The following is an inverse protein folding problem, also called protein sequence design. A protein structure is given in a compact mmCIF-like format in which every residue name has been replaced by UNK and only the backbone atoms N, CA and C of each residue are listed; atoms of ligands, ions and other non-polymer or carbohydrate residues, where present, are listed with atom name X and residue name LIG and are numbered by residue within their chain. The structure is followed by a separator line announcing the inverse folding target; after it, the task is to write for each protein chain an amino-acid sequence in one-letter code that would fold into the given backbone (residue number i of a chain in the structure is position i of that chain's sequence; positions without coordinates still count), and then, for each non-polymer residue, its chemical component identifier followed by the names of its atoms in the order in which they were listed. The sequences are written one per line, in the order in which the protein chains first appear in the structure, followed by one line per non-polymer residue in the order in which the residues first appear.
data_IF_797105563883
#
_entry.id   IF_797105563883
#
_cell.length_a   1.000
_cell.length_b   1.000
_cell.length_c   1.000
_cell.angle_alpha   90.00
_cell.angle_beta   90.00
_cell.angle_gamma   90.00
#
_symmetry.space_group_name_H-M   'P 1'
#
loop_
_entity.id
_entity.type
_entity.pdbx_description
1 polymer ?
#
# COMPACT_ATOMS: atom_id res chain seq x y z
N UNK A 1 66.72 -6.74 40.32
CA UNK A 1 66.26 -4.63 40.85
C UNK A 1 65.08 -4.21 39.69
N UNK A 2 64.24 -3.84 40.47
CA UNK A 2 63.32 -2.56 39.63
C UNK A 2 61.84 -3.12 39.00
N UNK A 3 60.75 -2.78 38.81
CA UNK A 3 59.45 -3.25 38.48
C UNK A 3 58.73 -2.20 37.51
N UNK A 4 58.31 -2.41 37.02
CA UNK A 4 56.96 -1.50 35.78
C UNK A 4 57.56 -1.17 34.56
N UNK A 5 56.38 -0.81 33.65
CA UNK A 5 54.87 -0.83 33.84
C UNK A 5 54.75 -1.55 32.31
N UNK A 6 53.46 -2.18 31.84
CA UNK A 6 52.49 -2.38 30.95
C UNK A 6 51.72 -1.03 30.13
N UNK A 7 51.91 -1.20 29.00
CA UNK A 7 51.09 -0.07 28.38
C UNK A 7 49.77 -0.23 28.93
N UNK A 8 48.64 0.41 28.78
CA UNK A 8 47.51 0.22 29.03
C UNK A 8 47.03 0.13 27.50
N UNK A 9 46.13 -0.07 27.34
CA UNK A 9 44.94 0.02 25.94
C UNK A 9 44.61 1.65 25.64
N UNK A 10 45.34 1.91 24.57
CA UNK A 10 44.43 3.07 24.24
C UNK A 10 43.26 2.77 23.76
N UNK A 11 41.81 3.22 23.89
CA UNK A 11 40.89 3.33 23.19
C UNK A 11 40.83 3.62 21.78
N UNK A 12 40.21 3.76 20.63
CA UNK A 12 40.56 4.04 19.62
C UNK A 12 39.16 5.01 19.24
N UNK A 13 39.21 6.08 19.15
CA UNK A 13 38.32 7.22 18.86
C UNK A 13 37.92 6.57 17.40
N UNK A 14 36.78 6.07 17.15
CA UNK A 14 35.56 5.83 15.57
C UNK A 14 35.13 7.48 15.86
N UNK A 15 35.08 8.15 14.72
CA UNK A 15 34.50 9.31 14.41
C UNK A 15 33.16 9.08 14.12
N UNK A 16 32.45 9.47 14.97
CA UNK A 16 30.77 9.21 15.17
C UNK A 16 30.60 10.31 13.81
N UNK A 17 30.13 9.31 12.57
CA UNK A 17 29.24 9.92 12.10
C UNK A 17 27.71 10.47 12.47
N UNK A 18 27.38 11.94 11.93
CA UNK A 18 26.74 12.34 12.20
C UNK A 18 24.83 12.15 11.75
N UNK A 19 24.12 11.39 12.24
CA UNK A 19 22.93 11.17 12.57
C UNK A 19 22.57 12.25 11.36
N UNK A 20 22.21 11.84 9.84
CA UNK A 20 20.88 12.51 9.20
C UNK A 20 19.62 12.68 10.53
N UNK A 21 19.43 13.87 10.54
CA UNK A 21 18.44 14.29 11.13
C UNK A 21 17.09 13.66 9.81
N UNK A 22 16.73 12.90 9.95
CA UNK A 22 15.03 12.95 9.33
C UNK A 22 14.64 13.35 10.00
N UNK A 23 13.68 14.39 9.41
CA UNK A 23 12.25 15.57 9.63
C UNK A 23 11.48 14.64 10.50
N UNK A 24 11.64 15.22 11.80
CA UNK A 24 10.63 14.90 12.88
C UNK A 24 8.93 15.51 11.80
N UNK A 25 8.15 15.06 11.70
CA UNK A 25 6.59 15.75 11.47
C UNK A 25 6.22 16.24 12.97
N UNK A 26 5.37 16.84 12.53
CA UNK A 26 4.77 17.48 13.83
C UNK A 26 3.45 16.44 14.36
N UNK A 27 3.85 16.17 16.09
CA UNK A 27 3.14 15.34 16.61
C UNK A 27 1.41 16.68 16.52
N UNK A 28 0.28 15.94 15.88
CA UNK A 28 -0.69 16.40 16.15
C UNK A 28 -1.15 16.98 17.68
N UNK A 29 -1.56 17.71 18.21
CA UNK A 29 -1.84 17.99 19.73
C UNK A 29 -3.16 18.27 19.82
N UNK A 30 -3.89 17.00 20.39
CA UNK A 30 -5.81 17.52 20.29
C UNK A 30 -5.94 18.11 21.05
N UNK A 31 -6.38 19.28 19.91
CA UNK A 31 -6.76 20.55 20.32
C UNK A 31 -8.10 20.27 20.52
N UNK A 32 -9.28 19.55 21.47
CA UNK A 32 -10.72 19.90 21.56
C UNK A 32 -11.08 21.23 21.23
N UNK A 33 -12.32 21.93 20.11
CA UNK A 33 -12.77 22.83 20.64
C UNK A 33 -13.79 22.74 19.00
N UNK A 34 -14.81 21.88 19.05
CA UNK A 34 -16.39 22.50 18.36
C UNK A 34 -16.63 22.41 17.04
N UNK A 35 -17.73 22.44 16.82
CA UNK A 35 -18.54 21.31 16.34
C UNK A 35 -19.12 20.80 15.20
N UNK A 36 -19.51 19.64 14.65
CA UNK A 36 -20.41 19.08 13.32
C UNK A 36 -19.23 18.36 12.79
N UNK A 37 -19.21 17.26 12.93
CA UNK A 37 -18.24 15.86 12.35
C UNK A 37 -19.50 15.11 12.09
N UNK A 38 -19.40 14.69 11.03
CA UNK A 38 -20.72 13.53 10.50
C UNK A 38 -19.78 11.90 11.11
N UNK A 39 -20.35 11.58 11.65
CA UNK A 39 -19.19 10.32 11.82
C UNK A 39 -18.75 9.69 10.09
N UNK A 40 -17.22 9.76 9.95
CA UNK A 40 -17.36 8.71 8.62
C UNK A 40 -17.12 7.14 9.38
N UNK A 41 -18.37 6.69 8.84
CA UNK A 41 -18.26 5.31 9.11
C UNK A 41 -17.27 4.72 8.10
N UNK A 42 -16.46 4.17 7.99
CA UNK A 42 -15.86 3.14 7.43
C UNK A 42 -16.44 2.08 7.01
N UNK A 43 -17.18 1.59 6.04
CA UNK A 43 -18.51 0.84 6.05
C UNK A 43 -17.34 -0.60 5.33
N UNK A 44 -16.92 -1.28 6.45
CA UNK A 44 -17.10 -3.08 6.23
C UNK A 44 -17.58 -3.25 5.02
N UNK A 45 -16.90 -4.00 4.03
CA UNK A 45 -17.74 -4.74 3.39
C UNK A 45 -19.23 -4.90 2.50
N UNK A 46 -19.18 -3.74 2.11
CA UNK A 46 -20.75 -3.47 1.67
C UNK A 46 -20.24 -3.67 0.22
N UNK A 47 -21.20 -4.86 0.08
CA UNK A 47 -21.83 -5.30 -1.41
C UNK A 47 -21.80 -4.30 -2.54
N UNK A 48 -21.06 -4.42 -4.11
CA UNK A 48 -21.26 -3.08 -4.78
C UNK A 48 -22.77 -3.04 -5.32
N UNK A 49 -22.77 -1.86 -5.30
CA UNK A 49 -24.23 -1.13 -5.96
C UNK A 49 -24.80 -1.56 -6.98
N UNK A 50 -26.59 -1.52 -7.22
CA UNK A 50 -26.76 -1.99 -8.21
C UNK A 50 -26.66 -1.01 -9.47
N UNK A 51 -25.76 -1.11 -10.24
CA UNK A 51 -25.09 -0.15 -11.30
C UNK A 51 -26.28 0.35 -12.14
N UNK A 52 -27.04 -0.57 -12.82
CA UNK A 52 -28.02 -0.31 -13.40
C UNK A 52 -29.27 1.29 -13.28
N UNK A 53 -29.11 1.44 -12.13
CA UNK A 53 -30.49 2.33 -11.44
C UNK A 53 -29.75 3.50 -11.15
N UNK A 54 -28.84 4.19 -11.21
CA UNK A 54 -27.97 5.26 -10.57
C UNK A 54 -28.35 6.18 -11.43
N UNK A 55 -28.53 7.48 -10.99
CA UNK A 55 -28.15 8.57 -11.87
C UNK A 55 -26.73 8.72 -12.16
N UNK A 56 -26.70 8.69 -13.01
CA UNK A 56 -25.41 9.67 -14.38
C UNK A 56 -23.88 10.25 -12.87
N UNK A 57 -24.37 11.46 -12.27
CA UNK A 57 -23.69 11.44 -11.74
C UNK A 57 -23.22 10.89 -10.06
N UNK A 58 -24.36 10.27 -9.57
CA UNK A 58 -24.21 9.72 -8.01
C UNK A 58 -23.78 8.22 -8.90
N UNK A 59 -23.44 7.47 -9.76
CA UNK A 59 -23.04 6.27 -10.30
C UNK A 59 -21.53 6.54 -10.51
N UNK A 60 -20.93 8.18 -10.82
CA UNK A 60 -19.80 8.51 -10.92
C UNK A 60 -18.88 8.56 -9.74
N UNK A 61 -19.50 9.06 -8.74
CA UNK A 61 -19.20 9.12 -7.29
C UNK A 61 -19.18 7.76 -6.66
N UNK A 62 -20.04 6.91 -6.80
CA UNK A 62 -19.50 5.73 -6.31
C UNK A 62 -18.83 4.65 -7.02
N UNK A 63 -18.52 4.75 -8.23
CA UNK A 63 -17.24 4.36 -9.58
C UNK A 63 -16.31 4.66 -8.76
N UNK A 64 -16.12 5.85 -8.58
CA UNK A 64 -15.20 6.19 -7.80
C UNK A 64 -14.21 6.06 -6.78
N UNK A 65 -15.46 5.90 -5.59
CA UNK A 65 -15.25 5.34 -4.38
C UNK A 65 -14.76 3.78 -4.30
N UNK A 66 -15.74 3.10 -5.42
CA UNK A 66 -15.90 1.56 -5.12
C UNK A 66 -13.75 1.20 -5.80
N UNK A 67 -13.70 2.47 -6.81
CA UNK A 67 -11.79 2.24 -7.23
C UNK A 67 -11.07 2.47 -6.05
N UNK A 68 -11.82 3.84 -5.66
CA UNK A 68 -10.82 3.81 -4.14
C UNK A 68 -10.64 2.94 -3.43
N UNK A 69 -11.46 2.17 -2.68
CA UNK A 69 -11.72 1.13 -1.46
C UNK A 69 -10.71 -0.15 -2.43
N UNK A 70 -10.86 -0.42 -3.21
CA UNK A 70 -10.14 -1.67 -4.20
C UNK A 70 -8.93 -1.95 -4.58
N UNK A 71 -8.01 -0.27 -4.50
CA UNK A 71 -6.47 0.32 -4.39
C UNK A 71 -6.24 0.01 -3.24
N UNK A 72 -6.48 1.00 -2.21
CA UNK A 72 -6.14 1.13 -0.84
C UNK A 72 -6.06 -0.34 -0.18
N UNK A 73 -6.64 -1.23 -0.68
CA UNK A 73 -7.43 -2.66 0.21
C UNK A 73 -6.20 -3.23 -0.54
N UNK A 74 -5.54 -3.15 -1.55
CA UNK A 74 -5.05 -4.12 -2.53
C UNK A 74 -3.34 -3.37 -2.17
N UNK A 75 -3.12 -2.27 -1.92
CA UNK A 75 -1.51 -1.22 -1.32
C UNK A 75 -1.89 -1.98 0.12
N UNK A 76 -2.24 -2.29 0.63
CA UNK A 76 -2.24 -2.70 1.91
C UNK A 76 -1.88 -4.27 2.26
N UNK A 77 -2.20 -5.03 1.62
CA UNK A 77 -1.89 -6.37 1.31
C UNK A 77 -0.38 -6.09 0.68
N UNK A 78 -0.05 -5.68 -0.52
CA UNK A 78 1.44 -5.43 -0.45
C UNK A 78 2.11 -5.14 0.47
N UNK A 79 1.84 -3.87 0.91
CA UNK A 79 2.49 -3.64 2.46
C UNK A 79 2.45 -4.74 3.49
N UNK A 80 1.63 -5.82 3.62
CA UNK A 80 1.52 -6.92 4.44
C UNK A 80 2.67 -7.78 3.83
N UNK A 81 3.02 -7.58 2.57
CA UNK A 81 3.51 -8.56 1.95
C UNK A 81 5.38 -8.35 2.41
N UNK A 82 5.24 -6.80 1.76
CA UNK A 82 6.36 -6.17 2.50
C UNK A 82 6.82 -6.32 3.97
N UNK A 83 6.31 -6.23 4.49
CA UNK A 83 6.48 -6.25 6.25
C UNK A 83 7.30 -7.63 6.63
N UNK A 84 6.83 -8.61 5.86
CA UNK A 84 7.27 -10.40 5.94
C UNK A 84 8.90 -10.00 5.19
N UNK A 85 8.72 -9.29 4.26
CA UNK A 85 10.81 -9.07 3.66
C UNK A 85 11.36 -8.55 4.63
N UNK A 86 11.05 -7.36 5.26
CA UNK A 86 11.50 -6.43 6.05
C UNK A 86 11.70 -6.80 7.61
N UNK A 87 10.77 -7.64 8.00
CA UNK A 87 10.90 -8.37 9.45
C UNK A 87 11.63 -9.55 9.44
N UNK A 88 12.49 -10.44 8.45
CA UNK A 88 12.97 -11.07 7.78
C UNK A 88 14.25 -10.85 7.45
N UNK A 89 14.56 -9.76 7.14
CA UNK A 89 15.92 -8.90 6.57
C UNK A 89 16.22 -9.16 4.96
N UNK A 90 15.11 -9.73 4.35
CA UNK A 90 15.25 -10.34 2.83
C UNK A 90 14.75 -9.15 1.93
N UNK A 91 15.18 -7.64 2.37
CA UNK A 91 15.05 -6.47 1.38
C UNK A 91 15.37 -6.79 0.28
N UNK A 92 16.46 -7.02 -0.26
CA UNK A 92 17.25 -7.44 -1.15
C UNK A 92 16.82 -8.63 -1.80
N UNK A 93 15.72 -9.01 -1.62
CA UNK A 93 14.87 -10.19 -2.43
C UNK A 93 14.53 -9.35 -3.91
N UNK A 94 14.53 -10.04 -5.23
CA UNK A 94 13.95 -8.98 -6.08
C UNK A 94 12.39 -9.13 -6.58
N UNK A 95 12.26 -9.93 -5.53
CA UNK A 95 10.20 -9.81 -5.16
C UNK A 95 10.08 -8.52 -4.30
N UNK A 96 10.94 -8.11 -3.46
CA UNK A 96 10.66 -6.80 -2.92
C UNK A 96 10.98 -5.45 -3.28
N UNK A 97 11.82 -5.69 -4.60
CA UNK A 97 12.05 -4.40 -5.23
C UNK A 97 10.94 -4.25 -6.02
N UNK A 98 10.57 -5.43 -6.44
CA UNK A 98 9.67 -5.93 -7.96
C UNK A 98 8.04 -5.00 -7.03
N UNK A 99 7.83 -5.31 -5.64
CA UNK A 99 6.93 -4.96 -5.14
C UNK A 99 6.56 -3.57 -5.02
N UNK A 100 7.93 -3.08 -4.40
CA UNK A 100 8.10 -1.68 -4.56
C UNK A 100 7.76 -0.65 -5.46
N UNK A 101 8.33 -0.99 -6.80
CA UNK A 101 7.97 -0.45 -8.23
C UNK A 101 6.12 -0.62 -8.03
N UNK A 102 6.07 -1.86 -8.46
CA UNK A 102 4.99 -1.86 -8.71
C UNK A 102 3.56 -1.29 -7.80
N UNK A 103 4.21 -0.94 -6.29
CA UNK A 103 3.64 0.03 -5.74
C UNK A 103 3.28 1.53 -5.89
N UNK A 104 4.56 1.76 -5.98
CA UNK A 104 4.82 3.08 -6.78
C UNK A 104 3.74 3.71 -8.14
N UNK A 105 3.88 2.20 -8.94
CA UNK A 105 3.00 2.40 -10.47
C UNK A 105 1.32 2.60 -10.13
N UNK A 106 1.10 1.62 -9.17
CA UNK A 106 -0.35 1.58 -8.68
C UNK A 106 -0.92 2.75 -8.32
N UNK A 107 0.04 3.05 -7.05
CA UNK A 107 -0.34 4.63 -6.39
C UNK A 107 -0.14 5.72 -7.62
N UNK A 108 0.95 6.22 -8.48
CA UNK A 108 0.70 6.79 -9.26
C UNK A 108 -0.32 7.13 -10.12
N UNK A 109 -1.37 5.98 -10.98
CA UNK A 109 -2.10 5.04 -11.41
C UNK A 109 -3.41 5.83 -10.98
N UNK A 110 -3.05 5.65 -9.33
CA UNK A 110 -4.24 6.11 -8.50
C UNK A 110 -4.53 7.70 -8.42
N UNK A 111 -3.69 8.20 -8.24
CA UNK A 111 -3.39 9.66 -8.15
C UNK A 111 -3.60 10.73 -9.60
N UNK A 112 -3.57 10.04 -10.19
CA UNK A 112 -3.70 10.17 -11.63
C UNK A 112 -5.09 10.49 -11.95
N UNK A 113 -5.83 9.11 -11.56
CA UNK A 113 -6.78 9.22 -12.03
C UNK A 113 -8.08 9.35 -10.86
N UNK A 114 -7.52 9.78 -9.86
CA UNK A 114 -8.24 10.29 -8.52
C UNK A 114 -8.28 11.97 -8.92
N UNK A 115 -7.52 12.98 -9.47
CA UNK A 115 -7.47 13.84 -9.82
C UNK A 115 -8.13 14.54 -11.07
N UNK A 116 -8.55 13.55 -12.08
CA UNK A 116 -9.74 13.75 -13.04
C UNK A 116 -10.91 14.68 -12.87
N UNK A 117 -11.44 15.42 -13.52
CA UNK A 117 -12.57 16.33 -12.83
C UNK A 117 -13.97 15.63 -13.31
N UNK A 118 -13.66 15.59 -14.80
CA UNK A 118 -14.68 14.16 -15.16
C UNK A 118 -14.00 13.14 -15.66
N UNK A 119 -14.54 12.19 -16.32
CA UNK A 119 -14.38 11.29 -16.36
C UNK A 119 -15.24 10.34 -17.79
N UNK A 120 -14.10 10.36 -19.31
CA UNK A 120 -14.69 9.96 -20.26
C UNK A 120 -14.07 8.49 -20.11
N UNK A 121 -14.22 7.80 -21.39
CA UNK A 121 -13.85 6.42 -21.95
C UNK A 121 -12.19 6.70 -21.78
N UNK A 122 -11.93 7.12 -22.45
CA UNK A 122 -10.05 7.81 -22.44
C UNK A 122 -9.53 7.41 -20.91
N UNK A 123 -10.20 8.17 -20.03
CA UNK A 123 -9.80 8.27 -18.53
C UNK A 123 -10.35 6.90 -17.90
N UNK A 124 -10.93 6.31 -18.18
CA UNK A 124 -11.79 4.82 -17.77
C UNK A 124 -10.52 3.86 -18.40
N UNK A 125 -10.26 4.18 -19.30
CA UNK A 125 -8.91 2.85 -20.09
C UNK A 125 -8.05 3.33 -19.39
N UNK A 126 -7.50 4.52 -18.92
CA UNK A 126 -6.39 5.27 -17.91
C UNK A 126 -6.22 4.71 -16.37
N UNK A 127 -7.77 3.97 -16.32
CA UNK A 127 -7.99 3.52 -14.76
C UNK A 127 -7.38 2.74 -13.91
N UNK A 128 -6.87 3.04 -12.60
CA UNK A 128 -6.05 1.62 -11.73
C UNK A 128 -6.98 0.36 -11.81
N UNK A 129 -7.92 0.19 -12.38
CA UNK A 129 -8.72 -0.75 -12.59
C UNK A 129 -7.97 -2.24 -13.87
N UNK A 130 -7.41 -1.60 -14.44
CA UNK A 130 -6.71 -2.22 -15.59
C UNK A 130 -5.13 -2.24 -15.32
N UNK A 131 -4.49 -2.21 -13.65
CA UNK A 131 -3.19 -2.57 -13.59
C UNK A 131 -3.33 -4.24 -13.17
N UNK A 132 -2.04 -4.38 -13.82
CA UNK A 132 -1.48 -5.92 -13.67
C UNK A 132 -1.38 -6.17 -12.15
N UNK A 133 -2.44 -6.27 -11.38
CA UNK A 133 -2.67 -6.81 -9.83
C UNK A 133 -1.94 -8.68 -9.62
N UNK A 134 -2.08 -9.29 -11.13
CA UNK A 134 -2.01 -10.36 -10.96
C UNK A 134 -0.55 -10.50 -10.67
N UNK A 135 0.35 -9.81 -11.16
CA UNK A 135 1.98 -10.05 -11.42
C UNK A 135 2.35 -9.35 -9.86
N UNK A 136 1.87 -8.55 -9.30
CA UNK A 136 2.42 -8.31 -8.13
C UNK A 136 1.58 -9.27 -7.08
N UNK A 137 0.95 -9.77 -7.13
CA UNK A 137 0.37 -11.31 -6.29
C UNK A 137 1.78 -12.42 -6.44
N UNK A 138 2.03 -12.42 -7.75
CA UNK A 138 2.69 -13.34 -7.99
C UNK A 138 4.26 -12.65 -7.38
N UNK A 139 4.17 -11.78 -7.15
CA UNK A 139 5.34 -11.05 -6.51
C UNK A 139 5.50 -11.21 -5.03
N UNK A 140 4.77 -11.91 -4.36
CA UNK A 140 4.33 -11.84 -2.78
C UNK A 140 4.50 -13.31 -2.93
N UNK A 141 5.70 -13.73 -2.76
CA UNK A 141 5.98 -14.90 -2.17
C UNK A 141 6.95 -14.38 -0.81
N UNK A 142 6.84 -16.18 -0.39
CA UNK A 142 7.78 -16.18 0.92
C UNK A 142 9.30 -16.49 0.33
N UNK A 143 9.97 -15.72 1.51
CA UNK A 143 11.45 -15.39 0.29
C UNK A 143 12.09 -17.12 1.35
N UNK A 144 13.05 -17.52 0.97
CA UNK A 144 13.56 -19.03 0.95
C UNK A 144 14.06 -18.81 2.89
N UNK A 145 13.71 -19.59 3.51
CA UNK A 145 14.30 -20.01 4.72
C UNK A 145 13.38 -18.82 5.65
N UNK A 146 12.18 -18.39 5.33
CA UNK A 146 11.25 -17.83 6.34
C UNK A 146 10.15 -18.87 6.34
N UNK A 147 9.68 -18.76 7.83
CA UNK A 147 8.98 -19.49 8.63
C UNK A 147 7.33 -18.85 8.26
N UNK A 148 6.99 -17.65 7.48
CA UNK A 148 5.93 -17.02 7.19
C UNK A 148 5.25 -17.56 5.97
N UNK A 149 5.48 -18.79 5.67
CA UNK A 149 4.29 -19.28 4.28
C UNK A 149 2.76 -18.98 4.79
N UNK A 150 2.40 -19.22 5.68
CA UNK A 150 0.85 -19.27 6.16
C UNK A 150 0.33 -18.05 5.69
N UNK A 151 1.18 -17.03 6.73
CA UNK A 151 1.16 -15.26 6.46
C UNK A 151 0.92 -15.25 5.54
N UNK A 152 2.14 -14.81 4.45
CA UNK A 152 2.07 -14.63 2.87
C UNK A 152 1.06 -15.43 2.33
N UNK A 153 0.30 -17.11 2.14
CA UNK A 153 -0.74 -17.13 1.62
C UNK A 153 -1.81 -16.36 1.97
N UNK A 154 -2.38 -16.21 3.11
CA UNK A 154 -3.66 -15.48 3.41
C UNK A 154 -3.46 -13.98 2.80
N UNK A 155 -2.33 -13.34 2.82
CA UNK A 155 -2.00 -12.08 2.11
C UNK A 155 -2.52 -12.03 0.87
N UNK A 156 -2.02 -13.11 -0.37
CA UNK A 156 -1.80 -13.90 -1.14
C UNK A 156 -3.98 -14.22 -1.88
N UNK A 157 -4.52 -14.98 -0.91
CA UNK A 157 -5.93 -15.32 -1.01
C UNK A 157 -6.61 -14.21 -0.94
N UNK A 158 -6.19 -13.33 0.02
CA UNK A 158 -6.92 -11.78 0.22
C UNK A 158 -6.84 -11.01 -1.00
N UNK A 159 -5.60 -11.00 -1.68
CA UNK A 159 -5.31 -10.03 -3.12
C UNK A 159 -5.99 -10.97 -3.87
N UNK A 160 -6.37 -12.16 -4.15
CA UNK A 160 -7.27 -12.29 -5.28
C UNK A 160 -8.53 -12.24 -5.36
N UNK A 161 -9.16 -12.28 -3.82
CA UNK A 161 -10.48 -12.02 -3.69
C UNK A 161 -10.30 -10.51 -4.41
N UNK A 162 -9.39 -9.59 -3.96
CA UNK A 162 -9.54 -7.73 -4.28
C UNK A 162 -9.83 -7.86 -5.78
N UNK A 163 -8.98 -8.87 -6.79
CA UNK A 163 -8.97 -8.56 -8.17
C UNK A 163 -10.19 -9.58 -8.95
N UNK A 164 -11.17 -10.48 -7.91
CA UNK A 164 -12.58 -10.61 -8.43
C UNK A 164 -13.24 -9.14 -7.93
N UNK A 165 -12.72 -8.27 -6.99
CA UNK A 165 -13.48 -6.78 -7.12
C UNK A 165 -13.63 -6.45 -7.83
N UNK A 166 -11.98 -6.04 -8.29
CA UNK A 166 -11.98 -5.47 -9.62
C UNK A 166 -12.25 -5.62 -11.06
N UNK A 167 -12.30 -7.03 -11.27
CA UNK A 167 -13.54 -7.32 -12.25
C UNK A 167 -14.52 -7.50 -12.35
N UNK A 168 -15.39 -7.18 -10.85
CA UNK A 168 -16.89 -6.80 -11.14
C UNK A 168 -16.70 -5.05 -11.57
N UNK A 169 -16.04 -4.44 -10.84
CA UNK A 169 -15.74 -2.86 -10.95
C UNK A 169 -15.55 -2.75 -12.81
N UNK A 170 -14.76 -3.78 -13.06
CA UNK A 170 -14.74 -3.49 -14.88
C UNK A 170 -16.24 -4.39 -15.36
N UNK A 171 -16.34 -5.22 -15.10
CA UNK A 171 -17.20 -5.39 -15.95
C UNK A 171 -18.39 -4.02 -15.97
N UNK A 172 -18.77 -3.73 -14.73
CA UNK A 172 -20.31 -2.41 -14.09
C UNK A 172 -19.79 -0.66 -15.29
N UNK A 173 -18.35 -1.22 -15.84
CA UNK A 173 -17.92 0.08 -16.80
C UNK A 173 -18.84 -0.70 -17.90
N UNK A 174 -18.47 -1.81 -18.82
CA UNK A 174 -18.65 -2.27 -20.04
C UNK A 174 -20.17 -2.23 -20.22
N UNK A 175 -20.98 -2.29 -18.87
CA UNK A 175 -22.52 -2.75 -19.00
C UNK A 175 -22.76 -1.46 -18.44
N UNK A 176 -22.54 -0.21 -18.38
CA UNK A 176 -22.88 1.19 -18.18
C UNK A 176 -23.08 2.01 -19.58
#
# INVERSE_FOLDING_TARGET
PLLLPSPRATPRMEPRTPAKALGRLPSPAFSETSPSRRPITSPAGKPPPDWCSIAPEEWLLQFRQAVKSVVYRFINQIHKAMMIFEISSKTHYLHYQALEVGLHELWSSWKAFSQRKEIDEEVIGDSPLYFDFLNLVKKMRTPIGVSKRSEMEAIRMTSHALIEDVGKLQRAVTTA
#
